data_IF_090969165960
#
_entry.id   IF_090969165960
#
_cell.length_a   1.000
_cell.length_b   1.000
_cell.length_c   1.000
_cell.angle_alpha   90.00
_cell.angle_beta   90.00
_cell.angle_gamma   90.00
#
_symmetry.space_group_name_H-M   'P 1'
#
loop_
_entity.id
_entity.type
_entity.pdbx_description
1 polymer ?
#
# COMPACT_ATOMS: atom_id res chain seq x y z
N UNK A 1 -27.58 17.13 -6.15
CA UNK A 1 -27.55 16.26 -5.29
C UNK A 1 -26.42 15.86 -4.58
N UNK A 2 -25.62 15.04 -5.12
CA UNK A 2 -24.17 14.56 -3.98
C UNK A 2 -23.31 15.67 -4.74
N UNK A 3 -23.12 16.04 -5.39
CA UNK A 3 -22.03 17.20 -5.48
C UNK A 3 -22.09 18.66 -4.52
N UNK A 4 -23.51 18.89 -4.25
CA UNK A 4 -23.77 20.00 -3.43
C UNK A 4 -24.05 19.58 -1.75
N UNK A 5 -24.42 18.21 -1.56
CA UNK A 5 -23.85 18.05 -0.30
C UNK A 5 -22.34 18.54 0.28
N UNK A 6 -21.81 17.80 -0.35
CA UNK A 6 -20.06 17.53 -0.61
C UNK A 6 -19.43 19.32 -0.37
N UNK A 7 -20.07 19.69 -1.61
CA UNK A 7 -19.67 21.17 -1.38
C UNK A 7 -20.21 21.79 -0.17
N UNK A 8 -21.48 21.48 0.24
CA UNK A 8 -21.86 22.48 1.44
C UNK A 8 -20.86 22.13 3.24
N UNK A 9 -20.97 20.29 2.70
CA UNK A 9 -19.70 19.56 3.94
C UNK A 9 -19.08 20.45 3.75
N UNK A 10 -18.18 20.71 2.67
CA UNK A 10 -16.24 21.49 2.62
C UNK A 10 -16.68 22.61 3.33
N UNK A 11 -17.48 23.09 2.45
CA UNK A 11 -17.81 24.76 3.24
C UNK A 11 -17.71 25.10 4.77
N UNK A 12 -19.30 24.39 4.88
CA UNK A 12 -19.27 24.11 6.70
C UNK A 12 -18.10 23.57 7.26
N UNK A 13 -17.40 22.43 7.09
CA UNK A 13 -16.14 22.03 7.40
C UNK A 13 -16.08 21.00 8.65
N UNK A 14 -17.85 20.33 8.26
CA UNK A 14 -18.66 19.24 9.21
C UNK A 14 -17.05 18.07 9.28
N UNK A 15 -17.05 17.89 10.42
CA UNK A 15 -16.13 16.73 11.06
C UNK A 15 -16.99 15.49 10.76
N UNK A 16 -16.19 14.45 10.94
CA UNK A 16 -17.07 12.69 10.78
C UNK A 16 -18.06 12.99 11.85
N UNK A 17 -17.47 13.35 13.05
CA UNK A 17 -18.33 13.15 14.43
C UNK A 17 -19.53 13.77 14.08
N UNK A 18 -19.62 14.64 13.36
CA UNK A 18 -20.80 15.56 13.48
C UNK A 18 -21.66 15.13 11.90
N UNK A 19 -21.39 14.72 11.06
CA UNK A 19 -21.76 13.44 10.05
C UNK A 19 -22.60 12.75 10.66
N UNK A 20 -21.84 11.84 11.78
CA UNK A 20 -22.14 10.53 11.93
C UNK A 20 -23.50 10.98 13.06
N UNK A 21 -23.34 11.85 13.71
CA UNK A 21 -24.28 12.27 14.31
C UNK A 21 -25.67 12.49 13.82
N UNK A 22 -25.52 13.61 12.71
CA UNK A 22 -26.51 13.56 11.68
C UNK A 22 -27.59 12.11 10.92
N UNK A 23 -26.46 12.02 10.82
CA UNK A 23 -27.01 10.44 9.98
C UNK A 23 -27.57 9.59 11.35
N UNK A 24 -27.26 10.02 12.25
CA UNK A 24 -27.70 9.21 13.64
C UNK A 24 -29.14 9.45 13.65
N UNK A 25 -29.10 10.82 13.48
CA UNK A 25 -30.63 11.62 13.57
C UNK A 25 -31.77 11.41 12.71
N UNK A 26 -31.43 10.52 11.62
CA UNK A 26 -31.88 10.54 10.36
C UNK A 26 -31.89 11.27 9.06
N UNK A 27 -30.90 12.04 9.11
CA UNK A 27 -30.65 12.36 7.73
C UNK A 27 -29.42 11.79 6.92
N UNK A 28 -30.01 10.59 6.73
CA UNK A 28 -29.33 9.18 6.07
C UNK A 28 -28.20 9.50 4.87
N UNK A 29 -28.99 10.92 3.96
CA UNK A 29 -28.01 10.97 2.99
C UNK A 29 -26.99 11.76 2.95
N UNK A 30 -26.68 11.90 4.42
CA UNK A 30 -25.17 12.55 4.77
C UNK A 30 -24.11 11.35 5.00
N UNK A 31 -24.40 10.50 4.94
CA UNK A 31 -23.29 8.82 4.83
C UNK A 31 -22.99 9.34 3.58
N UNK A 32 -23.47 9.47 2.72
CA UNK A 32 -22.74 9.81 1.17
C UNK A 32 -21.34 10.61 1.43
N UNK A 33 -21.39 11.73 2.90
CA UNK A 33 -20.19 12.21 2.89
C UNK A 33 -18.84 11.38 3.05
N UNK A 34 -19.33 10.83 4.32
CA UNK A 34 -18.24 9.89 5.01
C UNK A 34 -17.58 8.85 3.76
N UNK A 35 -18.46 8.34 2.45
CA UNK A 35 -18.46 7.53 2.20
C UNK A 35 -17.45 7.82 0.79
N UNK A 36 -17.97 9.29 0.68
CA UNK A 36 -16.56 9.65 -0.64
C UNK A 36 -15.31 10.30 0.08
N UNK A 37 -15.42 10.81 1.51
CA UNK A 37 -14.23 11.02 1.73
C UNK A 37 -13.23 9.38 1.96
N UNK A 38 -14.06 8.21 2.22
CA UNK A 38 -12.95 7.01 2.06
C UNK A 38 -13.23 6.13 1.52
N UNK A 39 -13.30 5.97 0.45
CA UNK A 39 -13.75 5.24 -0.75
C UNK A 39 -12.47 4.90 -1.31
N UNK A 40 -11.63 5.71 -0.90
CA UNK A 40 -9.85 5.49 -1.81
C UNK A 40 -9.25 4.56 -1.01
N UNK A 41 -9.52 5.54 0.07
CA UNK A 41 -8.79 4.57 1.70
C UNK A 41 -9.26 2.57 1.96
N UNK A 42 -10.44 2.85 1.70
CA UNK A 42 -11.09 1.45 1.50
C UNK A 42 -10.70 0.75 0.80
N UNK A 43 -11.11 1.08 -0.60
CA UNK A 43 -10.20 0.38 -1.60
C UNK A 43 -8.84 -0.30 -2.08
N UNK A 44 -8.17 0.39 -1.48
CA UNK A 44 -6.66 0.50 -1.04
C UNK A 44 -6.36 -0.57 -0.58
N UNK A 45 -7.02 -0.97 0.91
CA UNK A 45 -7.02 -1.78 1.93
C UNK A 45 -7.54 -3.29 1.62
N UNK A 46 -8.96 -2.97 1.04
CA UNK A 46 -9.23 -4.10 0.58
C UNK A 46 -8.38 -5.10 -0.42
N UNK A 47 -8.07 -3.76 -1.60
CA UNK A 47 -7.43 -4.74 -2.78
C UNK A 47 -5.95 -5.13 -2.08
N UNK A 48 -5.19 -4.71 -1.52
CA UNK A 48 -4.30 -5.18 -0.98
C UNK A 48 -4.21 -6.68 -0.19
N UNK A 49 -5.71 -6.55 0.15
CA UNK A 49 -5.42 -8.13 1.07
C UNK A 49 -5.77 -9.01 -0.12
N UNK A 50 -7.26 -8.29 -0.73
CA UNK A 50 -7.41 -9.43 -1.69
C UNK A 50 -6.87 -9.76 -2.98
N UNK A 51 -6.05 -8.80 -3.72
CA UNK A 51 -5.81 -9.06 -4.73
C UNK A 51 -6.58 -9.26 -5.97
N UNK A 52 -7.38 -8.85 -5.67
CA UNK A 52 -8.68 -9.10 -6.65
C UNK A 52 -9.73 -7.31 -6.99
N UNK A 53 -9.75 -6.33 -7.70
CA UNK A 53 -10.31 -4.99 -7.91
C UNK A 53 -12.22 -5.38 -7.77
N UNK A 54 -12.71 -6.16 -7.68
CA UNK A 54 -13.87 -6.51 -7.95
C UNK A 54 -14.45 -7.12 -6.71
N UNK A 55 -13.66 -7.94 -5.98
CA UNK A 55 -13.58 -8.44 -4.83
C UNK A 55 -13.51 -7.38 -4.03
N UNK A 56 -12.69 -6.83 -3.94
CA UNK A 56 -12.32 -5.29 -3.04
C UNK A 56 -13.60 -4.49 -3.16
N UNK A 57 -14.13 -4.11 -4.58
CA UNK A 57 -15.28 -3.17 -4.53
C UNK A 57 -16.90 -3.47 -3.57
N UNK A 58 -16.98 -5.09 -3.26
CA UNK A 58 -17.89 -5.52 -3.11
C UNK A 58 -17.91 -5.57 -1.71
N UNK A 59 -16.37 -5.71 -1.27
CA UNK A 59 -16.25 -5.78 0.73
C UNK A 59 -16.24 -4.11 0.65
N UNK A 60 -16.02 -3.47 -0.29
CA UNK A 60 -16.49 -1.84 0.05
C UNK A 60 -17.85 -1.82 0.51
N UNK A 61 -18.33 -2.63 -0.22
CA UNK A 61 -19.95 -1.52 0.03
C UNK A 61 -20.76 -3.08 0.99
N UNK A 62 -20.28 -4.10 1.78
CA UNK A 62 -20.43 -4.34 2.62
C UNK A 62 -19.98 -4.00 3.64
N UNK A 63 -18.98 -3.73 3.54
CA UNK A 63 -18.31 -2.62 4.66
C UNK A 63 -19.30 -1.57 4.94
N UNK A 64 -19.36 -0.71 3.86
CA UNK A 64 -20.54 0.08 4.27
C UNK A 64 -21.59 0.07 4.68
N UNK A 65 -22.18 -1.25 4.19
CA UNK A 65 -23.24 -1.52 4.59
C UNK A 65 -23.35 -1.78 6.27
N UNK A 66 -22.47 -2.67 6.58
CA UNK A 66 -22.26 -3.11 7.80
C UNK A 66 -21.81 -2.03 9.16
N UNK A 67 -20.72 -1.26 8.13
CA UNK A 67 -20.89 0.36 9.08
C UNK A 67 -22.25 1.21 9.60
N UNK A 68 -22.78 1.51 8.10
CA UNK A 68 -23.70 1.87 8.62
C UNK A 68 -25.38 1.21 9.76
N UNK A 69 -25.13 -0.09 9.60
CA UNK A 69 -26.00 -0.64 10.54
C UNK A 69 -25.24 -0.73 12.54
N UNK A 70 -23.95 -0.76 12.25
CA UNK A 70 -23.24 -0.43 13.39
C UNK A 70 -22.97 0.74 13.67
N UNK A 71 -23.20 2.34 13.12
CA UNK A 71 -23.55 3.01 13.32
C UNK A 71 -23.01 3.94 14.57
N UNK A 72 -24.32 3.16 15.32
CA UNK A 72 -24.74 3.60 16.97
C UNK A 72 -23.66 3.22 17.89
N UNK A 73 -22.89 2.18 17.61
CA UNK A 73 -22.00 1.47 18.37
C UNK A 73 -20.21 2.64 17.83
N UNK A 74 -20.50 3.24 17.00
CA UNK A 74 -19.43 4.24 16.79
C UNK A 74 -19.81 5.53 18.12
N UNK A 75 -18.41 5.33 18.82
CA UNK A 75 -18.79 6.53 19.79
C UNK A 75 -17.54 7.89 19.81
N UNK A 76 -16.71 7.28 19.07
CA UNK A 76 -15.66 8.57 18.44
C UNK A 76 -14.15 8.90 19.60
N UNK A 77 -14.29 7.43 20.39
CA UNK A 77 -13.30 6.78 20.84
C UNK A 77 -11.86 6.94 20.04
N UNK A 78 -12.01 6.53 18.60
CA UNK A 78 -11.11 6.55 17.31
C UNK A 78 -11.59 7.02 16.32
N UNK A 79 -10.72 7.74 15.67
CA UNK A 79 -10.95 7.96 14.57
C UNK A 79 -12.24 7.22 13.58
N UNK A 80 -13.27 7.96 13.04
CA UNK A 80 -14.14 7.05 11.87
C UNK A 80 -13.60 6.13 10.90
N UNK A 81 -12.23 7.01 10.56
CA UNK A 81 -11.98 6.54 9.05
C UNK A 81 -11.17 4.93 9.54
N UNK A 82 -10.32 4.91 11.37
CA UNK A 82 -10.01 3.52 12.02
C UNK A 82 -10.83 2.56 12.00
N UNK A 83 -12.00 3.10 12.63
CA UNK A 83 -13.20 2.16 12.71
C UNK A 83 -13.92 1.79 11.57
N UNK A 84 -14.21 2.60 10.44
CA UNK A 84 -14.64 1.77 8.88
C UNK A 84 -13.71 0.71 8.43
N UNK A 85 -11.89 1.00 8.54
CA UNK A 85 -11.12 0.35 8.17
C UNK A 85 -11.02 -0.99 8.78
N UNK A 86 -11.18 -0.98 9.98
CA UNK A 86 -11.26 -2.11 10.73
C UNK A 86 -12.49 -3.53 10.35
N UNK A 87 -13.41 -2.73 9.74
CA UNK A 87 -14.71 -3.34 9.21
C UNK A 87 -14.21 -3.93 8.07
N UNK A 88 -14.20 -3.05 7.20
CA UNK A 88 -13.58 -3.44 5.75
C UNK A 88 -12.32 -4.52 5.96
N UNK A 89 -11.90 -4.51 6.74
CA UNK A 89 -10.57 -5.54 6.98
C UNK A 89 -11.25 -6.63 7.52
N UNK A 90 -11.63 -6.54 8.29
CA UNK A 90 -12.23 -7.77 8.62
C UNK A 90 -13.00 -9.09 7.72
N UNK A 91 -13.58 -7.63 7.24
CA UNK A 91 -14.58 -8.66 5.81
C UNK A 91 -13.49 -9.04 4.37
N UNK A 92 -12.45 -8.43 4.07
CA UNK A 92 -11.86 -9.03 2.99
C UNK A 92 -10.85 -10.30 3.79
N UNK A 93 -10.40 -10.13 5.09
CA UNK A 93 -9.44 -11.02 5.91
C UNK A 93 -10.72 -12.28 6.33
N UNK A 94 -12.04 -12.22 6.22
CA UNK A 94 -13.51 -13.37 6.17
C UNK A 94 -13.18 -14.07 4.96
N UNK A 95 -13.04 -13.22 3.31
CA UNK A 95 -13.15 -13.80 2.44
C UNK A 95 -12.68 -14.65 1.75
N UNK A 96 -10.93 -14.12 2.65
CA UNK A 96 -9.74 -14.65 1.69
C UNK A 96 -9.53 -15.84 2.72
N UNK A 97 -10.22 -16.48 3.69
CA UNK A 97 -9.87 -17.57 4.60
C UNK A 97 -11.00 -18.33 3.44
N UNK A 98 -12.02 -17.95 3.89
CA UNK A 98 -13.45 -19.20 2.97
C UNK A 98 -12.99 -19.32 1.47
N UNK A 99 -12.17 -18.50 0.89
CA UNK A 99 -11.47 -18.42 -0.67
C UNK A 99 -10.18 -19.98 -0.06
N UNK A 100 -9.65 -19.60 1.04
CA UNK A 100 -7.79 -20.75 1.60
C UNK A 100 -8.40 -22.16 1.55
N UNK A 101 -9.88 -21.85 2.26
CA UNK A 101 -10.58 -23.27 2.85
C UNK A 101 -11.09 -24.11 1.45
N UNK A 102 -11.77 -23.52 0.42
CA UNK A 102 -12.63 -24.00 -0.31
C UNK A 102 -11.71 -24.79 -1.58
N UNK A 103 -9.86 -24.16 -1.74
CA UNK A 103 -9.37 -24.63 -2.55
C UNK A 103 -9.25 -26.48 -2.41
N UNK A 104 -8.96 -27.16 -3.67
CA UNK A 104 -9.15 -28.20 -3.22
C UNK A 104 -7.51 -28.78 -3.07
N UNK A 105 -7.85 -29.40 -1.83
CA UNK A 105 -6.34 -30.20 -1.64
C UNK A 105 -5.71 -31.19 -2.15
N UNK A 106 -5.04 -30.63 -3.02
CA UNK A 106 -4.30 -31.38 -4.49
C UNK A 106 -2.96 -29.96 -5.19
N UNK A 107 -2.79 -29.17 -4.89
CA UNK A 107 -2.25 -28.30 -5.62
C UNK A 107 -1.03 -27.20 -4.02
N UNK A 108 -0.25 -28.38 -4.35
CA UNK A 108 0.89 -28.46 -3.56
C UNK A 108 2.00 -28.22 -4.20
N UNK A 109 1.42 -27.73 -5.55
CA UNK A 109 2.98 -27.29 -5.97
C UNK A 109 3.35 -26.09 -6.25
N UNK A 110 4.76 -25.73 -5.30
CA UNK A 110 5.36 -24.79 -5.53
C UNK A 110 4.82 -23.51 -5.67
N UNK A 111 4.12 -22.24 -4.89
CA UNK A 111 3.77 -20.81 -5.31
C UNK A 111 5.29 -20.07 -5.89
N UNK A 112 5.86 -21.17 -7.43
CA UNK A 112 6.33 -19.57 -7.62
C UNK A 112 6.03 -19.00 -7.37
N UNK A 113 6.69 -17.74 -7.28
CA UNK A 113 6.03 -16.36 -7.04
C UNK A 113 5.55 -16.00 -8.43
N UNK A 114 3.90 -15.86 -8.65
CA UNK A 114 3.56 -15.51 -9.46
C UNK A 114 3.59 -14.39 -9.29
N UNK A 115 4.13 -13.55 -10.25
CA UNK A 115 3.87 -12.08 -10.80
C UNK A 115 2.97 -12.12 -11.52
N UNK A 116 2.16 -12.08 -11.00
CA UNK A 116 0.96 -11.99 -12.47
C UNK A 116 0.80 -10.38 -12.23
N UNK A 117 1.35 -9.77 -12.76
CA UNK A 117 1.47 -8.41 -13.34
C UNK A 117 0.09 -8.19 -14.40
N UNK A 118 -0.38 -7.27 -13.36
CA UNK A 118 -1.58 -6.41 -14.45
C UNK A 118 -0.80 -5.37 -14.56
N UNK A 119 -0.70 -5.32 -15.88
CA UNK A 119 -0.09 -4.20 -16.69
C UNK A 119 -1.17 -3.18 -17.12
N UNK A 120 -0.98 -2.11 -16.27
CA UNK A 120 -2.03 -0.52 -16.47
C UNK A 120 -1.10 -0.16 -17.55
N UNK A 121 -1.45 0.61 -18.34
CA UNK A 121 -1.18 1.06 -19.36
C UNK A 121 -1.00 2.90 -19.36
N UNK A 122 0.50 3.57 -19.28
CA UNK A 122 0.17 4.42 -20.77
C UNK A 122 1.45 5.65 -20.06
N UNK A 123 2.12 5.87 -21.09
CA UNK A 123 3.55 6.75 -21.70
C UNK A 123 2.98 8.47 -21.45
N UNK A 124 4.10 9.00 -21.22
CA UNK A 124 5.32 9.40 -21.82
C UNK A 124 6.47 9.94 -20.65
N UNK A 125 7.59 9.59 -20.67
CA UNK A 125 9.23 10.13 -20.60
C UNK A 125 9.43 10.71 -19.28
N UNK A 126 8.42 11.36 -18.24
CA UNK A 126 9.77 12.26 -17.39
C UNK A 126 7.80 12.20 -16.02
N UNK A 127 6.80 11.91 -16.09
CA UNK A 127 5.70 11.26 -15.54
C UNK A 127 6.16 10.09 -15.22
N UNK A 128 7.39 9.27 -16.31
CA UNK A 128 7.90 7.87 -15.98
C UNK A 128 8.50 7.38 -14.33
N UNK A 129 9.50 7.94 -14.44
CA UNK A 129 10.54 7.63 -13.18
C UNK A 129 9.78 7.68 -11.89
N UNK A 130 8.43 8.27 -11.85
CA UNK A 130 7.99 8.47 -10.48
C UNK A 130 6.64 7.40 -10.80
N UNK A 131 6.24 7.20 -11.81
CA UNK A 131 5.50 5.99 -11.76
C UNK A 131 5.57 4.94 -12.06
N UNK A 132 6.87 4.47 -12.39
CA UNK A 132 7.44 3.64 -12.46
C UNK A 132 8.33 3.13 -10.82
N UNK A 133 8.89 4.21 -9.78
CA UNK A 133 8.94 4.09 -8.84
C UNK A 133 7.77 3.48 -7.94
N UNK A 134 6.37 4.05 -8.05
CA UNK A 134 5.20 4.08 -7.35
C UNK A 134 4.87 2.52 -8.27
N UNK A 135 5.13 2.40 -8.91
CA UNK A 135 4.32 0.75 -9.67
C UNK A 135 5.83 0.10 -8.73
N UNK A 136 6.96 -0.07 -8.76
CA UNK A 136 7.89 -0.96 -8.47
C UNK A 136 7.30 -0.72 -6.70
N UNK A 137 6.97 0.21 -5.97
CA UNK A 137 6.25 0.58 -4.60
C UNK A 137 4.71 -0.60 -4.52
N UNK A 138 4.63 -0.71 -5.09
CA UNK A 138 3.01 -1.23 -4.94
C UNK A 138 3.05 -2.89 -5.67
N UNK A 139 4.10 -3.14 -6.35
CA UNK A 139 3.94 -4.38 -6.52
C UNK A 139 5.16 -5.06 -5.75
N UNK A 140 6.06 -4.12 -5.00
CA UNK A 140 6.68 -4.65 -3.78
C UNK A 140 5.73 -5.16 -2.66
N UNK A 141 4.62 -4.46 -2.75
CA UNK A 141 3.37 -3.95 -1.07
C UNK A 141 2.56 -5.72 -1.68
N UNK A 142 2.16 -5.88 -2.79
CA UNK A 142 1.19 -6.56 -3.29
C UNK A 142 2.25 -8.17 -3.45
N UNK A 143 3.46 -8.28 -3.03
CA UNK A 143 4.47 -9.17 -3.15
C UNK A 143 4.41 -9.74 -1.99
N UNK A 144 4.19 -8.79 -1.04
CA UNK A 144 4.34 -9.57 0.50
C UNK A 144 3.52 -10.40 0.72
N UNK A 145 3.45 -11.61 2.05
CA UNK A 145 2.78 -12.18 2.57
C UNK A 145 1.29 -11.56 3.03
N UNK A 146 0.11 -11.95 3.35
CA UNK A 146 -0.32 -11.49 3.64
C UNK A 146 -0.36 -10.57 4.84
N UNK A 147 0.24 -11.29 6.13
CA UNK A 147 0.04 -10.99 7.03
C UNK A 147 1.04 -9.94 7.46
N UNK A 148 1.37 -10.00 6.66
CA UNK A 148 2.97 -8.52 6.87
C UNK A 148 2.32 -7.26 5.68
N UNK A 149 1.58 -7.81 4.62
CA UNK A 149 1.20 -6.59 3.27
C UNK A 149 -0.41 -5.79 4.14
N UNK A 150 -0.87 -6.56 4.81
CA UNK A 150 -1.88 -5.97 5.73
C UNK A 150 -1.07 -4.72 7.14
N UNK A 151 -0.30 -5.38 7.36
CA UNK A 151 0.06 -4.79 8.88
C UNK A 151 1.26 -3.07 7.78
N UNK A 152 1.66 -3.51 6.57
CA UNK A 152 2.45 -2.27 5.91
C UNK A 152 1.55 -1.07 5.26
N UNK A 153 0.30 -2.00 4.56
CA UNK A 153 -0.62 -1.16 4.18
C UNK A 153 -1.20 -0.33 5.20
N UNK A 154 -1.26 -0.50 6.56
CA UNK A 154 -2.42 -0.23 7.23
C UNK A 154 -1.80 1.16 8.35
N UNK A 155 -0.19 0.68 8.22
CA UNK A 155 0.63 1.65 9.02
C UNK A 155 1.18 2.73 8.21
N UNK A 156 1.67 2.49 6.70
CA UNK A 156 2.64 3.21 6.00
C UNK A 156 2.02 3.62 4.82
N UNK A 157 1.08 3.50 4.62
CA UNK A 157 -0.21 3.71 3.64
C UNK A 157 -1.31 4.46 3.83
N UNK A 158 -2.25 4.07 4.97
CA UNK A 158 -3.32 4.82 5.52
C UNK A 158 -2.96 5.40 6.46
N UNK A 159 -1.83 5.35 6.67
CA UNK A 159 -0.82 6.17 8.02
C UNK A 159 -1.60 6.01 9.81
N UNK A 160 -2.37 4.58 9.78
CA UNK A 160 -2.92 4.30 11.19
C UNK A 160 -2.31 4.30 12.54
N UNK A 161 -2.24 4.35 13.53
CA UNK A 161 -1.41 4.62 14.61
C UNK A 161 -1.30 2.62 14.84
N UNK A 162 -0.05 2.26 15.79
CA UNK A 162 0.01 0.79 15.89
C UNK A 162 -1.28 0.21 17.11
N UNK A 163 -1.53 0.92 17.50
CA UNK A 163 -3.01 0.42 18.34
C UNK A 163 -4.29 0.41 17.57
N UNK A 164 -4.20 1.04 16.67
CA UNK A 164 -5.24 1.21 15.68
C UNK A 164 -5.13 -0.19 14.46
N UNK A 165 -3.95 -0.23 14.10
CA UNK A 165 -3.71 -1.06 13.45
C UNK A 165 -3.34 -2.85 14.09
N UNK A 166 -3.32 -2.81 15.37
CA UNK A 166 -3.56 -3.53 16.34
C UNK A 166 -5.27 -3.85 16.42
N UNK A 167 -5.75 -3.16 16.89
CA UNK A 167 -6.96 -3.48 16.97
C UNK A 167 -7.99 -3.77 15.81
N UNK A 168 -7.06 -3.58 14.38
CA UNK A 168 -7.99 -3.54 12.98
C UNK A 168 -7.67 -4.81 12.80
N UNK A 169 -6.87 -5.24 12.93
CA UNK A 169 -6.24 -7.09 12.61
C UNK A 169 -6.37 -7.89 13.42
N UNK A 170 -7.07 -7.41 14.83
CA UNK A 170 -7.04 -8.46 15.94
C UNK A 170 -5.46 -8.99 16.43
N UNK A 171 -4.49 -8.40 16.33
CA UNK A 171 -2.73 -8.57 16.66
C UNK A 171 -2.35 -7.59 18.31
N UNK A 172 -1.51 -8.37 18.67
CA UNK A 172 -0.70 -7.35 19.80
C UNK A 172 0.05 -6.42 18.77
N UNK A 173 -0.02 -5.19 19.91
CA UNK A 173 0.98 -3.96 18.89
C UNK A 173 2.44 -4.75 18.60
N UNK A 174 3.04 -5.04 19.95
CA UNK A 174 4.42 -6.11 19.13
C UNK A 174 4.21 -6.95 18.15
N UNK A 175 3.48 -7.74 17.59
CA UNK A 175 3.27 -7.99 16.58
C UNK A 175 2.71 -7.17 15.57
N UNK A 176 2.24 -6.10 15.26
CA UNK A 176 1.94 -5.35 14.62
C UNK A 176 3.80 -5.17 14.01
N UNK A 177 4.48 -4.60 15.04
CA UNK A 177 5.75 -3.57 15.01
C UNK A 177 6.57 -5.09 14.41
N UNK A 178 6.49 -5.99 14.77
CA UNK A 178 7.28 -6.84 14.14
C UNK A 178 7.15 -6.96 13.00
N UNK A 179 5.99 -7.68 12.28
CA UNK A 179 5.32 -7.69 11.11
C UNK A 179 5.53 -6.55 10.31
N UNK A 180 5.90 -5.05 11.02
CA UNK A 180 5.81 -3.89 9.66
C UNK A 180 7.51 -4.24 9.57
N UNK A 181 8.87 -4.51 10.67
CA UNK A 181 9.69 -4.55 10.36
C UNK A 181 10.15 -5.66 9.39
N UNK A 182 9.70 -6.81 9.74
CA UNK A 182 9.77 -7.99 8.60
C UNK A 182 9.44 -7.67 7.53
N UNK A 183 7.91 -6.93 7.13
CA UNK A 183 7.56 -6.34 5.62
C UNK A 183 8.14 -5.76 5.15
N UNK A 184 9.26 -4.29 6.10
CA UNK A 184 10.21 -3.54 5.13
C UNK A 184 11.38 -4.80 4.91
N UNK A 185 11.73 -5.13 5.35
CA UNK A 185 13.10 -6.01 4.87
C UNK A 185 12.60 -6.61 3.82
N UNK A 186 11.35 -7.36 3.55
CA UNK A 186 11.48 -7.88 2.51
C UNK A 186 11.13 -7.44 1.28
N UNK A 187 10.59 -6.06 1.61
CA UNK A 187 10.49 -5.07 0.55
C UNK A 187 11.25 -4.60 -0.10
N UNK A 188 12.60 -4.24 0.99
CA UNK A 188 14.00 -3.88 0.96
C UNK A 188 14.64 -5.16 -0.22
N UNK A 189 14.52 -5.95 0.21
CA UNK A 189 14.76 -7.09 -0.97
C UNK A 189 14.58 -7.40 -2.12
N UNK A 190 13.41 -7.07 -2.54
CA UNK A 190 12.99 -7.47 -3.79
C UNK A 190 13.06 -6.01 -4.68
N UNK A 191 12.84 -4.56 -3.87
CA UNK A 191 13.53 -3.59 -4.18
C UNK A 191 14.47 -3.57 -4.76
N UNK A 192 15.63 -4.75 -3.90
CA UNK A 192 16.86 -4.28 -4.46
C UNK A 192 17.46 -5.03 -5.04
N UNK A 193 16.48 -6.42 -5.62
CA UNK A 193 16.98 -7.43 -6.69
C UNK A 193 16.55 -6.75 -8.20
N UNK A 194 15.18 -6.08 -7.97
CA UNK A 194 14.81 -5.20 -9.17
C UNK A 194 15.75 -4.12 -9.50
N UNK A 195 16.24 -3.57 -9.21
CA UNK A 195 16.77 -2.16 -8.85
C UNK A 195 18.69 -2.52 -9.22
N UNK A 196 19.14 -3.40 -8.31
CA UNK A 196 20.10 -4.35 -8.47
C UNK A 196 20.80 -5.01 -9.73
N UNK A 197 20.06 -4.69 -10.78
CA UNK A 197 20.20 -5.05 -11.92
C UNK A 197 20.42 -3.98 -12.63
N UNK A 198 20.30 -2.96 -12.54
CA UNK A 198 20.74 -1.30 -12.94
C UNK A 198 21.74 -0.35 -12.26
N UNK A 199 22.00 -1.09 -10.64
CA UNK A 199 23.31 -0.62 -9.77
C UNK A 199 24.60 -0.50 -10.47
N UNK A 200 25.37 -1.45 -11.39
CA UNK A 200 26.07 -1.09 -12.34
C UNK A 200 26.18 0.01 -13.63
N UNK A 201 24.66 0.55 -14.22
CA UNK A 201 24.35 1.33 -15.05
C UNK A 201 24.34 2.51 -14.16
N UNK A 202 24.15 2.40 -12.78
CA UNK A 202 24.25 3.92 -12.18
C UNK A 202 25.66 4.44 -11.88
N UNK A 203 26.76 3.50 -11.72
CA UNK A 203 28.04 4.48 -11.67
C UNK A 203 28.66 4.12 -12.74
N UNK A 204 28.46 3.94 -13.85
CA UNK A 204 29.32 4.06 -15.41
C UNK A 204 30.21 3.98 -14.82
N UNK A 205 31.85 3.47 -15.46
CA UNK A 205 33.13 3.90 -15.68
C UNK A 205 33.31 4.52 -17.18
N UNK A 206 33.08 5.76 -17.23
CA UNK A 206 33.12 6.13 -18.55
C UNK A 206 34.29 6.60 -18.97
N UNK A 207 34.26 6.17 -20.07
CA UNK A 207 35.94 6.37 -20.95
C UNK A 207 36.46 7.42 -20.98
N UNK A 208 36.29 8.55 -20.62
CA UNK A 208 37.26 9.51 -20.61
C UNK A 208 37.65 9.50 -18.93
N UNK A 209 37.43 8.76 -17.79
CA UNK A 209 37.85 8.89 -17.11
C UNK A 209 39.19 7.71 -17.52
N UNK A 210 38.97 6.73 -17.70
CA UNK A 210 39.80 5.69 -18.24
C UNK A 210 40.91 6.21 -19.35
N UNK A 211 40.55 7.39 -20.42
CA UNK A 211 41.72 7.79 -20.80
C UNK A 211 42.88 8.69 -20.15
N UNK A 212 41.73 9.64 -19.44
CA UNK A 212 42.61 10.31 -17.84
C UNK A 212 43.57 9.43 -17.12
N UNK A 213 43.34 8.50 -16.62
CA UNK A 213 43.80 7.32 -15.38
C UNK A 213 45.12 7.20 -16.66
N UNK A 214 44.83 6.65 -17.84
CA UNK A 214 45.56 5.87 -18.45
C UNK A 214 46.91 7.04 -18.55
N UNK A 215 46.38 8.07 -19.19
CA UNK A 215 47.88 8.89 -19.48
C UNK A 215 48.16 9.31 -18.04
N UNK A 216 47.40 9.84 -17.19
CA UNK A 216 48.26 10.25 -16.04
C UNK A 216 49.11 8.90 -15.42
N UNK A 217 48.50 7.55 -15.77
CA UNK A 217 50.11 6.62 -15.30
C UNK A 217 51.46 6.48 -16.29
N UNK A 218 50.91 6.51 -17.08
CA UNK A 218 51.93 6.91 -18.56
C UNK A 218 52.88 7.89 -18.28
N UNK A 219 52.14 9.57 -17.67
CA UNK A 219 52.83 10.59 -17.82
C UNK A 219 54.24 10.17 -16.54
N UNK A 220 53.65 9.39 -15.36
CA UNK A 220 54.42 8.93 -14.56
C UNK A 220 55.71 8.03 -14.06
N UNK A 221 55.23 7.36 -15.13
CA UNK A 221 56.02 6.11 -15.88
C UNK A 221 56.91 6.74 -16.80
N UNK A 222 56.75 7.60 -17.41
CA UNK A 222 58.04 8.67 -18.40
C UNK A 222 58.34 9.74 -17.38
N UNK A 223 58.21 9.66 -16.29
CA UNK A 223 59.04 10.80 -15.30
C UNK A 223 59.67 10.06 -14.62
N UNK A 224 59.69 8.41 -14.35
CA UNK A 224 60.49 7.34 -13.71
C UNK A 224 61.52 6.96 -15.02
N UNK A 225 62.71 7.41 -15.00
CA UNK A 225 63.87 6.89 -15.34
C UNK A 225 63.79 5.62 -14.78
N UNK A 226 63.85 4.67 -15.87
CA UNK A 226 64.55 3.35 -15.71
C UNK A 226 65.77 3.23 -15.26
N UNK A 227 65.98 2.88 -13.76
CA UNK A 227 67.45 2.37 -13.53
C UNK A 227 68.18 1.48 -14.49
N UNK A 228 69.05 2.16 -15.67
CA UNK A 228 69.67 1.58 -16.27
C UNK A 228 70.60 -0.39 -15.29
#
# INVERSE_FOLDING_TARGET
>A
MATELLERAKIEGWTDAEVVARVRAGETALYEILMRRYNQRLYRAARAILKDPAEAEDVMQDAYVRAYQNLHQFEGRAPFAAWLLRIAVNEALGRLRIRDRNRPLGDDENEEISMNMVETSLDPEQSASKAELGHLLEEAVLGLPEAYRAVVMLRDVEELSTAETAEALDLTEENVKIRLHRGHAMMREMLFERVGTKAKAAFPFMGERCDRVVAGVFARLDGTKMPG
#
